data_IF_429419490217
#
_entry.id   IF_429419490217
#
_cell.length_a   1.000
_cell.length_b   1.000
_cell.length_c   1.000
_cell.angle_alpha   90.00
_cell.angle_beta   90.00
_cell.angle_gamma   90.00
#
_symmetry.space_group_name_H-M   'P 1'
#
loop_
_entity.id
_entity.type
_entity.pdbx_description
1 polymer ?
#
# COMPACT_ATOMS: atom_id res chain seq x y z
N UNK A 1 -0.59 -33.64 8.22
CA UNK A 1 0.89 -32.89 7.88
C UNK A 1 1.21 -32.02 9.30
N UNK A 2 2.51 -32.46 9.79
CA UNK A 2 3.11 -31.49 10.70
C UNK A 2 3.73 -30.35 9.70
N UNK A 3 3.16 -29.06 9.69
CA UNK A 3 4.02 -27.95 9.69
C UNK A 3 5.68 -27.98 9.85
N UNK A 4 6.53 -27.66 9.06
CA UNK A 4 7.98 -27.59 9.77
C UNK A 4 7.80 -26.12 10.75
N UNK A 5 8.00 -26.45 12.05
CA UNK A 5 7.63 -25.64 12.93
C UNK A 5 8.28 -24.30 13.14
N UNK A 6 9.93 -24.19 11.98
CA UNK A 6 10.63 -23.15 11.97
C UNK A 6 10.71 -22.53 10.17
N UNK A 7 9.50 -22.89 9.46
CA UNK A 7 9.09 -22.06 8.61
C UNK A 7 8.83 -20.98 8.68
N UNK A 8 8.85 -19.67 8.49
CA UNK A 8 8.01 -18.26 8.44
C UNK A 8 6.86 -18.57 7.63
N UNK A 9 7.21 -18.84 6.55
CA UNK A 9 6.40 -19.15 5.04
C UNK A 9 5.28 -19.39 5.46
N UNK A 10 5.18 -21.05 5.81
CA UNK A 10 4.23 -21.74 6.37
C UNK A 10 3.07 -20.89 7.10
N UNK A 11 3.81 -20.57 8.20
CA UNK A 11 3.23 -19.63 9.59
C UNK A 11 2.19 -18.74 8.16
N UNK A 12 2.51 -18.01 7.46
CA UNK A 12 2.25 -16.92 7.00
C UNK A 12 1.20 -17.54 5.97
N UNK A 13 1.52 -18.12 4.88
CA UNK A 13 0.45 -19.04 4.28
C UNK A 13 -0.67 -19.26 5.20
N UNK A 14 -0.67 -19.90 6.39
CA UNK A 14 -1.54 -20.33 7.46
C UNK A 14 -2.58 -19.05 7.75
N UNK A 15 -1.68 -18.13 7.92
CA UNK A 15 -2.52 -16.97 8.35
C UNK A 15 -3.60 -16.12 7.22
N UNK A 16 -3.10 -16.32 6.14
CA UNK A 16 -4.01 -16.00 4.65
C UNK A 16 -4.99 -17.27 4.97
N UNK A 17 -5.02 -18.52 5.08
CA UNK A 17 -6.01 -19.40 5.07
C UNK A 17 -7.09 -18.77 6.11
N UNK A 18 -6.25 -18.75 7.38
CA UNK A 18 -6.97 -18.43 8.57
C UNK A 18 -8.02 -16.89 8.53
N UNK A 19 -7.32 -16.11 7.58
CA UNK A 19 -8.29 -14.46 7.58
C UNK A 19 -9.16 -15.00 6.22
N UNK A 20 -8.47 -15.22 4.81
CA UNK A 20 -9.28 -14.98 3.98
C UNK A 20 -10.52 -15.91 3.44
N UNK A 21 -10.01 -17.34 4.27
CA UNK A 21 -11.14 -19.03 4.52
C UNK A 21 -11.95 -18.99 5.24
N UNK A 22 -11.53 -19.29 6.17
CA UNK A 22 -11.61 -19.34 7.77
C UNK A 22 -12.60 -18.29 8.56
N UNK A 23 -12.48 -17.04 7.48
CA UNK A 23 -13.06 -15.76 8.84
C UNK A 23 -12.65 -15.64 10.25
N UNK A 24 -11.40 -16.31 10.38
CA UNK A 24 -10.66 -16.36 11.54
C UNK A 24 -9.72 -14.86 12.05
N UNK A 25 -10.04 -13.87 12.14
CA UNK A 25 -8.98 -12.73 11.47
C UNK A 25 -8.07 -12.74 13.24
N UNK A 26 -8.70 -13.06 14.64
CA UNK A 26 -7.73 -13.16 15.61
C UNK A 26 -6.24 -14.31 15.40
N UNK A 27 -7.04 -15.57 15.19
CA UNK A 27 -6.14 -16.77 14.70
C UNK A 27 -5.31 -16.15 13.60
N UNK A 28 -5.32 -15.78 12.73
CA UNK A 28 -4.62 -15.31 11.81
C UNK A 28 -3.87 -14.63 12.12
N UNK A 29 -3.60 -13.36 13.01
CA UNK A 29 -2.97 -12.76 13.37
C UNK A 29 -1.53 -13.58 14.46
N UNK A 30 -2.64 -14.11 14.96
CA UNK A 30 -1.63 -15.12 16.25
C UNK A 30 -0.24 -15.40 15.06
N UNK A 31 -1.07 -16.39 14.05
CA UNK A 31 -0.09 -16.99 12.71
C UNK A 31 1.18 -15.88 12.65
N UNK A 32 0.48 -15.12 12.32
CA UNK A 32 1.46 -13.82 11.55
C UNK A 32 2.63 -13.77 12.98
N UNK A 33 2.45 -13.15 14.17
CA UNK A 33 3.23 -12.95 15.15
C UNK A 33 3.78 -13.87 15.87
N UNK A 34 3.82 -14.86 14.89
CA UNK A 34 4.49 -16.26 15.39
C UNK A 34 5.59 -16.18 14.20
N UNK A 35 5.02 -16.20 12.99
CA UNK A 35 5.92 -16.12 11.45
C UNK A 35 7.46 -15.12 11.92
N UNK A 36 6.38 -13.59 12.34
CA UNK A 36 7.39 -12.90 12.49
C UNK A 36 8.46 -12.99 13.34
N UNK A 37 8.08 -13.54 14.64
CA UNK A 37 8.95 -14.44 15.64
C UNK A 37 10.18 -15.12 15.29
N UNK A 38 9.74 -16.31 14.36
CA UNK A 38 10.42 -16.69 13.48
C UNK A 38 11.98 -16.30 12.68
N UNK A 39 11.18 -15.30 11.88
CA UNK A 39 12.12 -14.22 10.90
C UNK A 39 11.26 -12.90 10.99
N UNK A 40 11.97 -12.25 11.63
CA UNK A 40 11.70 -10.60 11.97
C UNK A 40 11.93 -9.74 10.49
N UNK A 41 13.05 -10.03 9.81
CA UNK A 41 13.48 -9.32 8.12
C UNK A 41 12.26 -10.26 7.24
N UNK A 42 11.60 -10.92 7.19
CA UNK A 42 10.98 -11.78 5.96
C UNK A 42 9.57 -10.88 5.72
N UNK A 43 10.18 -10.02 4.55
CA UNK A 43 9.17 -8.81 4.32
C UNK A 43 7.65 -9.74 3.98
N UNK A 44 7.74 -10.97 3.48
CA UNK A 44 6.13 -11.14 3.52
C UNK A 44 5.31 -10.97 4.58
N UNK A 45 6.44 -11.21 5.53
CA UNK A 45 4.97 -11.87 7.01
C UNK A 45 4.69 -10.01 7.77
N UNK A 46 5.71 -9.75 7.03
CA UNK A 46 6.07 -8.13 8.25
C UNK A 46 4.77 -7.15 7.00
N UNK A 47 4.58 -7.48 5.97
CA UNK A 47 3.70 -7.28 4.89
C UNK A 47 1.86 -7.72 5.08
N UNK A 48 1.92 -8.82 5.66
CA UNK A 48 0.75 -9.42 6.22
C UNK A 48 0.17 -8.85 7.48
N UNK A 49 1.29 -8.57 7.95
CA UNK A 49 0.86 -7.71 9.50
C UNK A 49 -0.08 -5.92 9.00
N UNK A 50 0.95 -5.48 8.19
CA UNK A 50 0.41 -4.37 7.37
C UNK A 50 -1.44 -4.58 6.71
N UNK A 51 -1.30 -5.55 6.16
CA UNK A 51 -2.41 -6.28 5.54
C UNK A 51 -3.78 -5.94 6.83
N UNK A 52 -3.35 -7.27 7.78
CA UNK A 52 -4.19 -7.19 8.89
C UNK A 52 -5.15 -6.00 9.54
N UNK A 53 -4.10 -5.06 9.89
CA UNK A 53 -4.18 -3.68 10.67
C UNK A 53 -4.86 -2.87 9.97
N UNK A 54 -4.44 -2.78 8.73
CA UNK A 54 -5.20 -2.00 6.90
C UNK A 54 -6.68 -2.33 7.02
N UNK A 55 -7.15 -3.47 7.15
CA UNK A 55 -8.25 -4.21 7.65
C UNK A 55 -9.03 -3.88 8.38
N UNK A 56 -8.04 -4.36 9.87
CA UNK A 56 -8.76 -3.55 11.20
C UNK A 56 -9.33 -2.22 11.04
N UNK A 57 -8.63 -1.37 10.56
CA UNK A 57 -9.23 0.14 10.51
C UNK A 57 -9.72 0.43 9.92
N UNK A 58 -10.20 -0.20 8.60
CA UNK A 58 -11.18 -0.06 7.77
C UNK A 58 -12.78 -0.60 7.95
N UNK A 59 -12.14 -1.72 9.33
CA UNK A 59 -13.69 -2.27 9.71
C UNK A 59 -13.95 -1.14 11.09
N UNK A 60 -13.07 -0.78 12.06
CA UNK A 60 -13.30 -0.17 13.01
C UNK A 60 -14.49 0.69 12.77
N UNK A 61 -15.32 1.10 13.28
CA UNK A 61 -16.15 2.58 13.63
C UNK A 61 -15.92 3.17 15.06
N UNK A 62 -14.83 2.78 15.92
CA UNK A 62 -14.25 3.89 16.80
C UNK A 62 -13.37 4.55 16.15
N UNK A 63 -13.28 5.89 15.99
CA UNK A 63 -12.27 6.74 15.33
C UNK A 63 -10.82 6.61 15.99
N UNK A 64 -10.51 6.20 17.38
CA UNK A 64 -9.21 6.17 18.18
C UNK A 64 -8.57 4.53 17.75
N UNK A 65 -9.63 3.77 18.22
CA UNK A 65 -9.07 2.18 17.17
C UNK A 65 -9.25 2.46 15.53
N UNK A 66 -9.54 2.92 15.15
CA UNK A 66 -9.35 3.12 13.57
C UNK A 66 -8.00 4.08 13.07
N UNK A 67 -7.64 4.87 14.15
CA UNK A 67 -6.66 5.64 14.06
C UNK A 67 -5.50 4.39 14.39
N UNK A 68 -5.49 3.85 15.36
CA UNK A 68 -4.53 2.83 16.37
C UNK A 68 -4.37 1.96 15.37
N UNK A 69 -5.09 1.62 14.59
CA UNK A 69 -5.09 0.13 13.57
C UNK A 69 -4.40 1.08 12.53
N UNK A 70 -4.66 1.67 11.90
CA UNK A 70 -4.10 2.86 10.61
C UNK A 70 -2.20 2.63 10.89
N UNK A 71 -2.31 3.39 12.26
CA UNK A 71 -0.76 3.59 12.70
C UNK A 71 0.02 2.46 12.69
N UNK A 72 -0.20 0.92 13.23
CA UNK A 72 0.34 -0.50 13.31
C UNK A 72 0.36 -0.54 11.72
N UNK A 73 -0.86 -0.47 11.15
CA UNK A 73 -0.47 -0.92 9.76
C UNK A 73 0.93 -0.06 8.77
N UNK A 74 0.81 1.10 9.18
CA UNK A 74 1.79 2.41 8.35
C UNK A 74 3.75 1.93 9.11
N UNK A 75 3.22 1.06 10.29
CA UNK A 75 4.86 0.53 11.31
C UNK A 75 5.57 -1.01 10.13
N UNK A 76 4.44 -1.54 10.18
CA UNK A 76 4.64 -2.86 9.53
C UNK A 76 4.46 -2.77 7.75
N UNK A 77 4.19 -1.80 7.19
CA UNK A 77 4.30 -1.33 5.79
C UNK A 77 5.42 -0.86 5.87
N UNK A 78 6.07 -0.07 6.44
CA UNK A 78 7.00 0.81 6.36
C UNK A 78 8.66 -0.21 6.65
N UNK A 79 8.14 -1.31 7.63
CA UNK A 79 8.94 -2.38 7.73
C UNK A 79 9.34 -3.10 6.99
N UNK A 80 7.98 -3.59 6.23
CA UNK A 80 8.25 -4.57 5.11
C UNK A 80 9.15 -4.09 3.91
N UNK A 81 8.46 -3.08 3.26
CA UNK A 81 9.48 -2.30 2.42
C UNK A 81 10.81 -1.74 2.67
N UNK A 82 11.49 -1.97 3.98
CA UNK A 82 12.86 -1.34 3.83
C UNK A 82 13.46 -2.63 4.23
N UNK A 83 12.87 -3.85 4.59
CA UNK A 83 13.54 -5.21 4.50
C UNK A 83 13.58 -6.03 3.23
N UNK A 84 12.82 -5.96 2.05
CA UNK A 84 12.74 -6.42 1.01
C UNK A 84 13.72 -5.97 0.26
N UNK A 85 14.60 -7.22 -0.39
CA UNK A 85 15.72 -7.41 -0.76
C UNK A 85 15.68 -8.27 -1.88
N UNK A 86 16.73 -8.36 -3.37
CA UNK A 86 16.67 -8.96 -4.38
C UNK A 86 15.09 -9.53 -4.82
N UNK A 87 15.20 -10.82 -5.30
CA UNK A 87 13.60 -10.92 -6.05
C UNK A 87 12.06 -10.44 -5.10
N UNK A 88 12.29 -10.08 -3.89
CA UNK A 88 11.14 -9.54 -3.10
C UNK A 88 10.60 -7.94 -3.90
N UNK A 89 11.71 -7.70 -4.33
CA UNK A 89 11.29 -5.97 -4.84
C UNK A 89 9.91 -5.83 -5.59
N UNK A 90 9.65 -6.73 -6.48
CA UNK A 90 8.18 -6.54 -6.82
C UNK A 90 7.08 -6.94 -5.42
N UNK A 91 7.24 -7.70 -4.21
CA UNK A 91 6.22 -7.29 -3.76
C UNK A 91 6.25 -5.90 -2.80
N UNK A 92 7.50 -4.82 -2.27
CA UNK A 92 8.03 -3.79 -2.02
C UNK A 92 7.33 -2.56 -3.18
N UNK A 93 6.51 -2.74 -4.39
CA UNK A 93 5.77 -1.92 -4.93
C UNK A 93 4.42 -2.38 -3.80
N UNK A 94 4.06 -3.23 -3.79
CA UNK A 94 2.63 -3.38 -2.41
C UNK A 94 2.83 -3.12 -1.51
N UNK A 95 3.92 -2.82 -0.85
CA UNK A 95 3.91 -2.24 0.47
C UNK A 95 3.71 -1.31 0.54
N UNK A 96 4.07 -0.62 -0.65
CA UNK A 96 4.82 0.80 -0.83
C UNK A 96 3.17 1.79 -0.88
N UNK A 97 2.49 0.81 -1.75
CA UNK A 97 1.36 1.41 -2.26
C UNK A 97 0.59 0.95 -0.80
N UNK A 98 0.52 0.17 -0.20
CA UNK A 98 -0.50 -0.27 1.23
C UNK A 98 0.20 0.82 2.45
N UNK A 99 1.29 1.36 2.48
CA UNK A 99 1.89 2.55 3.23
C UNK A 99 0.95 3.75 2.56
N UNK A 100 0.81 4.03 1.47
CA UNK A 100 0.32 5.23 1.20
C UNK A 100 -0.97 5.48 0.83
N UNK A 101 -1.40 4.47 0.99
CA UNK A 101 -3.15 4.11 1.15
C UNK A 101 -3.56 4.26 2.81
N UNK A 102 -2.66 3.64 3.49
CA UNK A 102 -3.15 4.17 5.08
C UNK A 102 -2.67 5.29 5.97
N UNK A 103 -1.57 6.38 4.82
CA UNK A 103 -1.28 7.19 5.22
C UNK A 103 -2.05 8.57 4.69
N UNK A 104 -2.71 8.17 3.65
CA UNK A 104 -3.93 9.32 3.21
C UNK A 104 -5.70 9.06 4.40
N UNK A 105 -5.72 7.93 4.94
CA UNK A 105 -6.47 7.50 6.10
C UNK A 105 -6.20 8.32 7.18
N UNK A 106 -4.58 8.35 7.03
CA UNK A 106 -4.51 9.06 8.47
C UNK A 106 -4.16 10.14 8.34
N UNK A 107 -4.52 11.03 7.30
CA UNK A 107 -4.68 12.13 7.14
C UNK A 107 -3.06 12.51 6.46
N UNK A 108 -2.42 12.11 6.65
CA UNK A 108 -0.65 11.97 6.38
C UNK A 108 -0.78 12.37 4.80
N UNK A 109 -1.21 13.18 3.97
CA UNK A 109 -0.89 13.30 3.19
C UNK A 109 0.35 13.38 1.93
N UNK A 110 1.63 14.00 2.95
CA UNK A 110 2.65 13.80 2.58
C UNK A 110 3.27 12.61 2.33
N UNK A 111 3.34 11.91 3.65
CA UNK A 111 3.81 10.62 3.61
C UNK A 111 3.20 9.53 2.31
N UNK A 112 1.58 9.86 2.48
CA UNK A 112 1.17 9.72 1.25
C UNK A 112 1.46 9.90 -0.13
N UNK A 113 1.96 10.37 -0.83
CA UNK A 113 2.47 11.28 -1.76
C UNK A 113 4.24 10.07 -1.80
N UNK A 114 4.60 10.14 -0.90
CA UNK A 114 6.33 10.09 -0.79
C UNK A 114 6.12 8.01 -0.72
N UNK A 115 5.16 7.78 -0.37
CA UNK A 115 4.82 6.28 -0.38
C UNK A 115 4.63 5.84 -1.81
N UNK A 116 3.85 6.40 -2.50
CA UNK A 116 3.38 6.15 -3.83
C UNK A 116 4.66 6.51 -4.74
N UNK A 117 4.92 7.60 -5.05
CA UNK A 117 6.40 7.89 -5.74
C UNK A 117 7.80 6.83 -5.16
N UNK A 118 7.53 6.40 -4.00
CA UNK A 118 8.77 5.28 -4.02
C UNK A 118 8.32 3.92 -4.76
N UNK A 119 6.61 3.59 -4.71
CA UNK A 119 6.36 2.59 -5.37
C UNK A 119 6.46 2.70 -6.66
N UNK A 120 6.03 3.93 -7.50
CA UNK A 120 6.28 4.29 -9.05
C UNK A 120 8.01 3.50 -9.56
N UNK A 121 8.62 4.83 -8.21
CA UNK A 121 10.28 4.36 -8.71
C UNK A 121 10.65 2.47 -8.61
N UNK A 122 9.76 1.24 -8.01
CA UNK A 122 10.20 0.66 -7.98
C UNK A 122 9.73 -0.33 -8.57
N UNK A 123 8.46 -0.38 -9.17
CA UNK A 123 7.67 -0.50 -10.42
C UNK A 123 8.27 -0.86 -11.39
N UNK A 124 9.07 -1.82 -11.54
CA UNK A 124 9.63 -2.44 -13.04
C UNK A 124 8.66 -3.30 -13.70
N UNK A 125 8.15 -2.27 -15.10
CA UNK A 125 7.37 -2.96 -15.81
C UNK A 125 5.72 -3.41 -15.74
N UNK A 126 5.24 -2.40 -14.88
CA UNK A 126 4.32 -3.04 -14.24
C UNK A 126 3.58 -2.32 -15.07
N UNK A 127 2.23 -3.00 -16.08
CA UNK A 127 1.31 -1.79 -16.65
C UNK A 127 0.24 -1.03 -16.02
N UNK A 128 -0.05 -1.05 -14.71
CA UNK A 128 -0.61 -0.11 -13.79
C UNK A 128 -0.07 0.65 -12.97
N UNK A 129 1.36 0.95 -13.46
CA UNK A 129 1.73 2.00 -12.82
C UNK A 129 1.17 3.51 -13.13
N UNK A 130 0.14 3.80 -14.68
CA UNK A 130 -0.70 5.01 -14.28
C UNK A 130 -1.66 5.00 -13.43
N UNK A 131 -1.82 4.05 -12.84
CA UNK A 131 -2.88 4.47 -11.74
C UNK A 131 -2.52 5.09 -10.50
N UNK A 132 -1.41 4.78 -10.25
CA UNK A 132 -0.60 5.07 -8.94
C UNK A 132 -0.31 6.82 -9.16
N UNK A 133 0.23 6.95 -11.11
CA UNK A 133 0.16 8.19 -10.95
C UNK A 133 -0.82 9.26 -11.16
N UNK A 134 -1.58 8.32 -10.98
CA UNK A 134 -3.08 9.04 -11.54
C UNK A 134 -3.42 9.97 -10.16
N UNK A 135 -3.23 8.87 -9.03
CA UNK A 135 -3.35 8.68 -7.06
C UNK A 135 -2.53 9.99 -6.76
N UNK A 136 -1.06 9.95 -7.47
CA UNK A 136 0.23 10.61 -6.68
C UNK A 136 -0.85 12.16 -7.35
N UNK A 137 -1.04 12.96 -8.46
CA UNK A 137 -1.58 13.83 -9.20
C UNK A 137 -3.03 14.30 -8.70
N UNK A 138 -3.44 13.70 -8.05
CA UNK A 138 -4.68 13.75 -7.25
C UNK A 138 -4.05 14.66 -5.83
N UNK A 139 -2.94 14.23 -5.06
CA UNK A 139 -3.07 13.99 -4.26
C UNK A 139 -1.97 15.06 -4.23
N UNK A 140 -1.66 15.55 -4.87
CA UNK A 140 -0.51 16.96 -5.24
C UNK A 140 -1.51 17.91 -5.31
N UNK A 141 -2.94 17.35 -6.54
CA UNK A 141 -3.87 18.82 -6.35
C UNK A 141 -4.84 18.95 -5.26
N UNK A 142 -4.83 17.90 -4.09
CA UNK A 142 -5.01 18.17 -3.29
C UNK A 142 -4.54 19.12 -2.32
N UNK A 143 -3.14 18.89 -2.02
CA UNK A 143 -2.33 19.66 -1.10
C UNK A 143 -2.03 21.07 -1.90
N UNK A 144 -2.22 21.27 -3.12
CA UNK A 144 -2.61 22.79 -3.60
C UNK A 144 -1.49 22.70 -4.73
N UNK A 145 -0.27 22.41 -5.31
CA UNK A 145 0.39 21.12 -5.62
C UNK A 145 0.40 21.19 -7.21
N UNK A 146 -0.34 22.55 -7.70
CA UNK A 146 -1.04 21.93 -9.26
C UNK A 146 0.59 21.08 -10.21
N UNK A 147 1.74 22.10 -9.89
CA UNK A 147 2.82 21.57 -10.98
C UNK A 147 2.96 20.16 -11.04
N UNK A 148 2.90 19.32 -9.75
CA UNK A 148 3.77 18.51 -9.29
C UNK A 148 1.92 17.55 -9.88
N UNK A 149 0.95 18.10 -10.16
CA UNK A 149 -0.08 17.75 -9.72
C UNK A 149 -0.18 17.21 -11.47
N UNK A 150 0.33 18.27 -12.21
CA UNK A 150 0.14 18.04 -13.77
C UNK A 150 0.95 17.37 -14.10
N UNK A 151 2.65 16.93 -13.66
CA UNK A 151 3.59 16.54 -13.89
C UNK A 151 3.16 14.46 -13.99
N UNK A 152 2.18 14.45 -12.87
CA UNK A 152 2.00 12.75 -12.26
C UNK A 152 0.88 12.32 -13.42
N UNK A 153 -0.20 13.28 -13.54
CA UNK A 153 -1.34 13.26 -14.27
C UNK A 153 -0.85 12.91 -15.83
N UNK A 154 0.34 13.45 -16.64
CA UNK A 154 0.70 13.40 -17.70
C UNK A 154 1.74 12.18 -17.63
N UNK A 155 2.35 11.90 -16.73
CA UNK A 155 2.90 10.57 -16.46
C UNK A 155 2.18 9.45 -16.76
N UNK A 156 0.98 9.53 -15.77
CA UNK A 156 -0.39 8.65 -15.91
C UNK A 156 -1.19 8.52 -17.25
N UNK A 157 -1.49 9.72 -17.60
CA UNK A 157 -2.19 9.61 -19.08
C UNK A 157 -1.48 8.91 -20.34
N UNK A 158 0.01 9.12 -20.39
CA UNK A 158 1.25 8.41 -21.10
C UNK A 158 0.99 6.80 -20.38
N UNK A 159 0.78 5.82 -19.65
CA UNK A 159 0.62 5.36 -19.72
C UNK A 159 -0.52 4.14 -19.65
N UNK A 160 -1.57 5.43 -19.49
CA UNK A 160 -2.91 4.46 -19.53
C UNK A 160 -3.53 4.16 -20.96
N UNK A 161 -4.24 3.12 -20.75
CA UNK A 161 -5.08 2.38 -21.39
C UNK A 161 -6.05 3.35 -22.14
N UNK A 162 -6.41 3.49 -23.49
CA UNK A 162 -7.38 4.25 -24.18
C UNK A 162 -8.95 4.60 -23.46
N UNK A 163 -9.30 3.58 -23.03
CA UNK A 163 -10.57 3.63 -22.77
C UNK A 163 -10.60 4.42 -20.46
N UNK A 164 -9.49 5.21 -20.55
CA UNK A 164 -8.93 5.87 -19.12
C UNK A 164 -8.53 6.63 -19.35
N UNK A 165 -7.98 7.08 -20.57
CA UNK A 165 -7.03 8.43 -21.03
C UNK A 165 -8.22 9.69 -20.89
N UNK A 166 -9.61 9.71 -21.56
CA UNK A 166 -10.53 10.58 -21.70
C UNK A 166 -10.40 10.75 -19.99
N UNK A 167 -10.94 10.30 -18.56
CA UNK A 167 -10.82 10.69 -17.23
C UNK A 167 -9.49 11.28 -16.98
N UNK A 168 -8.41 11.21 -17.19
CA UNK A 168 -7.09 11.43 -17.08
C UNK A 168 -7.08 13.17 -17.19
N UNK A 169 -7.71 13.10 -19.06
CA UNK A 169 -7.27 14.10 -19.53
C UNK A 169 -8.69 15.47 -19.08
N UNK A 170 -9.53 14.81 -18.10
CA UNK A 170 -9.99 15.88 -17.86
C UNK A 170 -9.70 16.45 -16.35
N UNK A 171 -9.09 15.36 -15.83
CA UNK A 171 -7.97 16.03 -14.36
C UNK A 171 -6.88 16.57 -14.72
N UNK A 172 -6.40 16.47 -16.12
CA UNK A 172 -5.31 17.27 -16.00
C UNK A 172 -5.80 18.95 -16.96
N UNK A 173 -7.13 18.97 -17.30
CA UNK A 173 -8.32 20.39 -17.03
C UNK A 173 -8.74 21.11 -16.21
N UNK A 174 -8.73 20.33 -15.30
CA UNK A 174 -9.15 20.57 -14.17
C UNK A 174 -7.61 21.16 -13.52
N UNK A 175 -7.14 20.90 -13.26
CA UNK A 175 -5.71 21.47 -13.02
C UNK A 175 -5.24 22.73 -13.09
N UNK A 176 -4.97 22.62 -14.68
CA UNK A 176 -4.83 23.72 -15.55
C UNK A 176 -5.91 24.85 -15.38
N UNK A 177 -6.97 24.39 -15.01
CA UNK A 177 -7.98 25.72 -15.07
C UNK A 177 -7.87 25.93 -13.38
N UNK A 178 -7.62 25.71 -12.15
CA UNK A 178 -7.66 25.65 -11.51
C UNK A 178 -6.28 26.55 -10.58
N UNK A 179 -5.39 26.39 -11.83
CA UNK A 179 -4.39 27.59 -11.32
C UNK A 179 -3.89 28.63 -12.25
N UNK A 180 -4.95 28.72 -12.99
CA UNK A 180 -5.48 30.46 -13.12
C UNK A 180 -5.93 31.04 -12.36
#
# INVERSE_FOLDING_TARGET
>A
MKLSPQNSTLWGEWALVLYDVLGQPQESYEKILHAISLDEEYTFTQGLAGDYWSRQGRAAEDPEEKKEAFERAKEYYLRAAAVAKGSETTYKTTYLIGLGNVSIELGDLDSAISAFEQAVKSASGNSDVWRIEETIARLYLQTGDALNAETHAQAALSGAPDDQSARIQDLIAQIKTGSQ
#
